data_IF_399166366293
#
_entry.id   IF_399166366293
#
_cell.length_a   1.000
_cell.length_b   1.000
_cell.length_c   1.000
_cell.angle_alpha   90.00
_cell.angle_beta   90.00
_cell.angle_gamma   90.00
#
_symmetry.space_group_name_H-M   'P 1'
#
loop_
_entity.id
_entity.type
_entity.pdbx_description
1 polymer ?
#
# COMPACT_ATOMS: atom_id res chain seq x y z
N UNK A 1 31.19 -18.18 18.62
CA UNK A 1 30.10 -18.10 18.19
C UNK A 1 29.12 -16.87 17.98
N UNK A 2 29.81 -15.55 18.60
CA UNK A 2 29.30 -14.01 18.39
C UNK A 2 29.17 -13.83 16.57
N UNK A 3 29.95 -14.01 15.75
CA UNK A 3 29.86 -13.97 14.17
C UNK A 3 28.31 -14.79 13.82
N UNK A 4 28.18 -15.80 14.14
CA UNK A 4 27.08 -16.34 13.29
C UNK A 4 25.83 -15.72 14.02
N UNK A 5 25.06 -15.41 15.29
CA UNK A 5 24.30 -14.32 16.02
C UNK A 5 24.23 -13.11 15.61
N UNK A 6 25.14 -12.47 15.25
CA UNK A 6 25.53 -11.30 14.35
C UNK A 6 25.34 -11.45 13.20
N UNK A 7 25.18 -12.34 11.97
CA UNK A 7 24.93 -12.74 10.80
C UNK A 7 23.26 -12.95 10.28
N UNK A 8 22.88 -13.82 11.79
CA UNK A 8 21.50 -13.95 11.71
C UNK A 8 20.55 -12.93 11.83
N UNK A 9 21.13 -12.09 13.06
CA UNK A 9 20.59 -10.72 13.52
C UNK A 9 20.82 -9.86 12.23
N UNK A 10 21.99 -9.32 11.39
CA UNK A 10 21.83 -8.72 10.10
C UNK A 10 20.86 -9.57 9.14
N UNK A 11 21.19 -10.60 9.04
CA UNK A 11 19.60 -10.88 8.08
C UNK A 11 18.21 -10.89 8.39
N UNK A 12 18.30 -10.65 9.66
CA UNK A 12 16.78 -10.25 10.26
C UNK A 12 16.50 -8.67 9.83
N UNK A 13 17.50 -7.74 10.37
CA UNK A 13 17.34 -6.49 10.15
C UNK A 13 16.75 -6.20 8.65
N UNK A 14 17.68 -6.86 7.68
CA UNK A 14 17.86 -6.90 6.39
C UNK A 14 16.21 -7.10 5.64
N UNK A 15 15.87 -8.06 5.96
CA UNK A 15 14.72 -8.97 5.84
C UNK A 15 13.54 -8.14 6.60
N UNK A 16 13.39 -7.53 7.94
CA UNK A 16 12.42 -6.20 8.38
C UNK A 16 12.19 -5.25 7.53
N UNK A 17 13.35 -4.62 7.05
CA UNK A 17 14.02 -3.51 5.58
C UNK A 17 13.58 -4.07 4.67
N UNK A 18 13.27 -4.98 4.38
CA UNK A 18 12.80 -5.14 2.57
C UNK A 18 11.12 -5.87 2.68
N UNK A 19 10.57 -6.46 4.02
CA UNK A 19 9.53 -7.32 4.09
C UNK A 19 9.22 -6.37 5.66
N UNK A 20 8.82 -5.08 5.78
CA UNK A 20 8.10 -4.56 6.76
C UNK A 20 8.35 -4.74 8.29
N UNK A 21 8.16 -4.18 9.27
CA UNK A 21 7.58 -3.99 10.26
C UNK A 21 6.79 -4.92 10.89
N UNK A 22 7.03 -5.88 11.85
CA UNK A 22 5.81 -6.58 12.74
C UNK A 22 5.52 -5.95 13.71
N UNK A 23 4.06 -5.73 13.41
CA UNK A 23 3.48 -5.34 14.46
C UNK A 23 1.99 -6.09 15.37
N UNK A 24 2.77 -6.91 16.05
CA UNK A 24 1.90 -7.68 17.18
C UNK A 24 0.94 -6.74 18.06
N UNK A 25 -0.93 -7.06 17.60
CA UNK A 25 -1.36 -6.69 17.80
C UNK A 25 -1.74 -7.44 18.90
N UNK A 26 -1.85 -7.36 20.64
CA UNK A 26 -2.22 -8.92 21.02
C UNK A 26 -3.87 -9.38 20.86
N UNK A 27 -4.04 -9.48 19.51
CA UNK A 27 -5.41 -9.70 19.18
C UNK A 27 -5.92 -10.77 18.65
N UNK A 28 -6.60 -11.51 19.14
CA UNK A 28 -7.20 -13.16 18.70
C UNK A 28 -7.70 -13.14 17.08
N UNK A 29 -6.84 -13.99 16.71
CA UNK A 29 -6.86 -14.22 15.35
C UNK A 29 -8.69 -14.23 15.04
N UNK A 30 -9.32 -13.49 14.36
CA UNK A 30 -10.62 -13.62 13.62
C UNK A 30 -11.14 -14.63 14.12
N UNK A 31 -12.03 -15.06 14.44
CA UNK A 31 -13.11 -16.11 14.30
C UNK A 31 -13.65 -16.15 12.46
N UNK A 32 -13.12 -17.66 12.41
CA UNK A 32 -13.58 -17.90 11.06
C UNK A 32 -15.33 -17.65 10.82
N UNK A 33 -15.46 -16.65 9.89
CA UNK A 33 -16.79 -16.30 9.73
C UNK A 33 -17.65 -17.80 9.51
N UNK A 34 -19.12 -17.54 9.82
CA UNK A 34 -20.29 -18.71 9.48
C UNK A 34 -20.03 -19.10 8.19
N UNK A 35 -20.68 -20.36 7.74
CA UNK A 35 -20.89 -20.49 6.14
C UNK A 35 -21.66 -19.90 5.67
N UNK A 36 -22.68 -19.49 6.05
CA UNK A 36 -23.91 -18.00 5.40
C UNK A 36 -22.71 -17.06 5.05
N UNK A 37 -21.93 -16.19 6.10
CA UNK A 37 -21.57 -15.07 5.72
C UNK A 37 -20.09 -15.14 4.87
N UNK A 38 -19.46 -16.47 4.97
CA UNK A 38 -18.61 -17.07 3.63
C UNK A 38 -19.60 -16.97 2.68
N UNK A 39 -20.61 -17.60 1.84
CA UNK A 39 -21.23 -17.48 0.80
C UNK A 39 -21.77 -16.68 0.35
N UNK A 40 -22.36 -15.28 1.14
CA UNK A 40 -22.45 -14.05 0.93
C UNK A 40 -21.27 -13.53 0.61
N UNK A 41 -20.17 -13.14 1.23
CA UNK A 41 -18.85 -12.63 0.78
C UNK A 41 -18.45 -13.27 -0.22
N UNK A 42 -18.58 -14.30 -0.90
CA UNK A 42 -18.07 -14.81 -1.85
C UNK A 42 -18.77 -14.49 -3.50
N UNK A 43 -19.94 -13.60 -3.35
CA UNK A 43 -20.75 -13.33 -4.30
C UNK A 43 -20.37 -12.15 -5.01
N UNK A 44 -19.73 -12.36 -6.47
CA UNK A 44 -19.31 -10.84 -6.65
C UNK A 44 -20.05 -9.67 -6.81
N UNK A 45 -20.43 -8.57 -5.90
CA UNK A 45 -20.91 -7.84 -5.94
C UNK A 45 -20.23 -6.80 -5.57
N UNK A 46 -20.47 -5.26 -5.73
CA UNK A 46 -19.93 -4.04 -5.20
C UNK A 46 -19.43 -3.91 -4.35
N UNK A 47 -20.22 -4.25 -2.83
CA UNK A 47 -19.90 -4.14 -1.53
C UNK A 47 -18.59 -5.49 -1.45
N UNK A 48 -18.55 -6.06 -2.11
CA UNK A 48 -17.35 -7.49 -1.75
C UNK A 48 -15.83 -6.76 -2.33
N UNK A 49 -15.98 -5.81 -3.50
CA UNK A 49 -14.92 -5.62 -4.17
C UNK A 49 -14.37 -3.95 -3.04
N UNK A 50 -14.79 -3.80 -2.35
CA UNK A 50 -14.81 -2.70 -1.38
C UNK A 50 -13.13 -2.86 -0.93
N UNK A 51 -12.34 -1.92 -0.67
CA UNK A 51 -10.72 -2.48 0.22
C UNK A 51 -9.39 -2.30 -0.81
N UNK A 52 -8.67 -2.55 -0.18
CA UNK A 52 -7.27 -3.11 -0.88
C UNK A 52 -6.90 -4.14 -1.40
N UNK A 53 -5.87 -4.56 -1.96
CA UNK A 53 -6.18 -6.16 -2.95
C UNK A 53 -4.40 -5.87 -3.32
N UNK A 54 -3.95 -6.93 -2.85
CA UNK A 54 -2.53 -7.22 -2.99
C UNK A 54 -2.28 -8.29 -4.33
N UNK A 55 -1.77 -8.12 -5.53
CA UNK A 55 -1.57 -9.20 -6.46
C UNK A 55 -0.98 -10.80 -5.78
N UNK A 56 -1.72 -11.70 -6.03
CA UNK A 56 -1.09 -12.94 -5.23
C UNK A 56 -0.28 -13.91 -6.17
N UNK A 57 -0.92 -13.69 -7.76
CA UNK A 57 -0.76 -14.64 -8.72
C UNK A 57 -1.17 -14.47 -10.33
N UNK A 58 -0.38 -14.94 -11.25
CA UNK A 58 -0.79 -14.35 -12.57
C UNK A 58 -1.10 -15.92 -13.28
N UNK A 59 -1.92 -15.91 -13.86
CA UNK A 59 -1.70 -17.51 -14.81
C UNK A 59 -1.86 -16.96 -15.90
N UNK A 60 -1.00 -17.69 -16.89
CA UNK A 60 -1.08 -17.60 -18.52
C UNK A 60 -0.84 -18.81 -19.18
N UNK A 61 -1.82 -19.21 -19.38
CA UNK A 61 -1.92 -20.75 -20.08
C UNK A 61 -3.41 -21.34 -19.97
N UNK A 62 -3.34 -22.64 -21.06
CA UNK A 62 -4.32 -23.37 -20.79
C UNK A 62 -4.60 -24.74 -19.53
N UNK A 63 -3.60 -24.01 -18.67
CA UNK A 63 -3.38 -25.20 -17.62
C UNK A 63 -4.61 -24.03 -16.21
N UNK A 64 -5.36 -22.73 -16.73
CA UNK A 64 -5.91 -22.28 -15.45
C UNK A 64 -4.88 -22.19 -14.10
N UNK A 65 -5.95 -21.10 -13.26
CA UNK A 65 -5.43 -21.20 -11.64
C UNK A 65 -6.13 -22.43 -11.24
N UNK A 66 -4.59 -23.24 -10.86
CA UNK A 66 -4.99 -24.47 -10.20
C UNK A 66 -5.16 -24.05 -8.25
N UNK A 67 -6.12 -25.23 -7.91
CA UNK A 67 -7.17 -24.94 -6.93
C UNK A 67 -5.59 -25.22 -5.69
N UNK A 68 -6.55 -25.12 -4.50
CA UNK A 68 -6.30 -25.35 -3.17
C UNK A 68 -5.92 -26.83 -2.91
N UNK A 69 -5.72 -27.78 -4.25
CA UNK A 69 -5.41 -29.06 -3.81
C UNK A 69 -4.31 -29.56 -4.36
N UNK A 70 -3.48 -28.64 -5.05
CA UNK A 70 -2.35 -28.72 -4.83
C UNK A 70 -0.84 -29.15 -6.20
N UNK A 71 -1.53 -28.44 -7.37
CA UNK A 71 -0.28 -28.53 -8.47
C UNK A 71 -0.52 -27.26 -9.52
N UNK A 72 0.12 -26.71 -10.05
CA UNK A 72 0.73 -25.46 -9.94
C UNK A 72 0.25 -24.45 -10.21
N UNK A 73 -0.38 -23.21 -9.55
CA UNK A 73 0.27 -21.96 -9.82
C UNK A 73 1.80 -22.24 -9.65
N UNK A 74 2.13 -21.36 -10.79
CA UNK A 74 3.59 -20.73 -10.86
C UNK A 74 3.51 -19.46 -9.39
N UNK A 75 4.00 -19.96 -8.88
CA UNK A 75 4.07 -18.97 -7.43
C UNK A 75 4.44 -17.71 -7.81
N UNK A 76 4.02 -16.42 -7.46
CA UNK A 76 4.89 -15.41 -7.79
C UNK A 76 6.26 -15.87 -7.15
N UNK A 77 7.72 -15.47 -7.56
CA UNK A 77 8.40 -15.66 -6.58
C UNK A 77 8.47 -13.91 -5.65
N UNK A 78 8.49 -14.03 -4.67
CA UNK A 78 8.99 -13.01 -4.29
C UNK A 78 9.84 -12.07 -4.58
N UNK A 79 9.52 -10.91 -5.24
CA UNK A 79 10.22 -9.94 -5.88
C UNK A 79 9.69 -9.81 -7.40
N UNK A 80 9.23 -10.56 -8.04
CA UNK A 80 8.84 -10.89 -9.51
C UNK A 80 8.70 -9.82 -9.66
N UNK A 81 8.84 -8.66 -10.88
CA UNK A 81 8.71 -7.59 -10.99
C UNK A 81 6.66 -6.83 -11.34
N UNK A 82 6.16 -7.74 -10.74
CA UNK A 82 4.71 -7.27 -10.84
C UNK A 82 4.01 -7.20 -9.43
N UNK A 83 4.62 -6.93 -8.23
CA UNK A 83 3.91 -6.33 -6.87
C UNK A 83 3.00 -4.96 -7.64
N UNK A 84 1.88 -5.29 -7.02
CA UNK A 84 1.09 -4.61 -7.19
C UNK A 84 -0.26 -4.09 -6.13
N UNK A 85 -0.74 -2.90 -5.73
CA UNK A 85 -2.00 -2.88 -4.97
C UNK A 85 -3.24 -2.28 -5.68
N UNK A 86 -4.24 -2.35 -5.72
CA UNK A 86 -5.68 -2.11 -6.29
C UNK A 86 -6.47 -1.90 -5.18
N UNK A 87 -6.64 -0.72 -4.98
CA UNK A 87 -8.02 -0.10 -4.01
C UNK A 87 -9.42 0.32 -4.92
N UNK A 88 -9.78 -0.02 -4.13
CA UNK A 88 -11.57 0.39 -4.81
C UNK A 88 -12.40 0.96 -3.54
N UNK A 89 -13.06 1.92 -3.67
CA UNK A 89 -14.05 3.22 -3.03
C UNK A 89 -15.18 3.18 -3.09
N UNK A 90 -15.80 2.97 -2.21
CA UNK A 90 -17.49 3.31 -2.46
C UNK A 90 -17.47 4.54 -3.15
N UNK A 91 -17.45 5.32 -3.69
CA UNK A 91 -17.43 6.60 -4.37
C UNK A 91 -17.45 6.38 -5.81
N UNK A 92 -17.16 5.23 -6.12
CA UNK A 92 -16.81 4.44 -7.63
C UNK A 92 -15.45 4.72 -8.29
N UNK A 93 -14.40 5.48 -7.22
CA UNK A 93 -13.06 5.31 -7.71
C UNK A 93 -12.17 4.85 -7.20
N UNK A 94 -11.52 4.05 -8.12
CA UNK A 94 -10.12 3.02 -7.88
C UNK A 94 -8.64 3.76 -7.81
N UNK A 95 -7.62 3.49 -7.64
CA UNK A 95 -6.58 3.26 -7.32
C UNK A 95 -5.77 2.06 -7.42
N UNK A 96 -4.68 1.85 -8.31
CA UNK A 96 -3.49 1.07 -8.48
C UNK A 96 -1.97 1.42 -8.24
N UNK A 97 -1.52 0.86 -7.66
CA UNK A 97 -0.15 1.04 -7.03
C UNK A 97 0.79 0.33 -6.97
N UNK A 98 2.03 0.37 -8.02
CA UNK A 98 3.20 -0.64 -8.37
C UNK A 98 4.15 -0.59 -7.21
N UNK A 99 5.08 -1.74 -7.57
CA UNK A 99 6.43 -1.08 -6.58
C UNK A 99 7.26 -0.08 -6.80
N UNK A 100 7.47 -0.10 -8.24
CA UNK A 100 8.37 1.14 -9.18
C UNK A 100 8.14 2.19 -9.21
N UNK A 101 7.01 2.79 -8.59
CA UNK A 101 6.32 4.21 -8.66
C UNK A 101 5.22 4.09 -9.76
N UNK A 102 4.72 2.90 -10.54
CA UNK A 102 3.51 2.84 -11.28
C UNK A 102 2.34 3.40 -10.68
N UNK A 103 1.73 4.61 -10.78
CA UNK A 103 0.24 4.79 -10.29
C UNK A 103 -0.77 5.11 -11.07
N UNK A 104 -1.70 4.86 -11.24
CA UNK A 104 -3.12 4.79 -11.69
C UNK A 104 -4.36 5.52 -10.62
N UNK A 105 -4.98 6.39 -11.11
CA UNK A 105 -6.84 6.36 -10.57
C UNK A 105 -7.41 6.38 -11.82
N UNK A 106 -8.31 6.04 -11.61
CA UNK A 106 -9.75 5.94 -12.42
C UNK A 106 -11.51 5.69 -11.78
N UNK A 107 -11.95 5.54 -12.46
CA UNK A 107 -13.67 4.85 -12.12
C UNK A 107 -13.70 3.92 -11.84
N UNK A 108 -14.60 2.98 -11.51
CA UNK A 108 -14.98 1.55 -11.71
C UNK A 108 -16.35 1.60 -11.60
N UNK A 109 -17.18 0.62 -12.39
CA UNK A 109 -18.28 0.06 -12.19
C UNK A 109 -18.54 -1.24 -12.08
N UNK A 110 -19.41 -1.76 -11.84
CA UNK A 110 -19.67 -3.61 -11.87
C UNK A 110 -21.02 -3.88 -12.40
N UNK A 111 -20.94 -4.63 -12.93
CA UNK A 111 -22.23 -5.08 -13.95
C UNK A 111 -22.43 -6.85 -12.88
N UNK A 112 -23.25 -6.70 -12.18
CA UNK A 112 -24.11 -7.86 -11.25
C UNK A 112 -24.38 -8.72 -12.59
N UNK A 113 -24.78 -8.79 -13.30
CA UNK A 113 -25.48 -9.58 -14.60
C UNK A 113 -24.54 -10.55 -14.87
N UNK A 114 -23.48 -9.72 -15.39
CA UNK A 114 -21.97 -11.05 -16.32
C UNK A 114 -20.86 -10.98 -15.37
N UNK A 115 -21.20 -10.70 -14.04
CA UNK A 115 -19.52 -10.50 -13.14
C UNK A 115 -18.73 -10.16 -13.40
N UNK A 116 -18.81 -9.16 -13.90
CA UNK A 116 -17.90 -8.39 -14.77
C UNK A 116 -17.14 -6.71 -13.89
N UNK A 117 -16.43 -6.10 -13.82
CA UNK A 117 -15.73 -4.52 -13.63
C UNK A 117 -15.19 -4.30 -14.53
N UNK A 118 -15.87 -2.88 -14.87
CA UNK A 118 -15.27 -1.93 -15.59
C UNK A 118 -14.23 -0.84 -14.99
N UNK A 119 -13.11 -0.82 -15.63
CA UNK A 119 -11.97 -0.35 -14.85
C UNK A 119 -11.59 1.20 -16.00
N UNK A 120 -12.03 2.12 -15.35
CA UNK A 120 -11.98 3.45 -16.37
C UNK A 120 -10.28 4.73 -15.94
N UNK A 121 -9.51 4.64 -16.83
CA UNK A 121 -8.87 5.12 -16.75
C UNK A 121 -8.09 6.28 -17.82
N UNK A 122 -7.43 7.41 -17.99
CA UNK A 122 -7.06 7.86 -19.13
C UNK A 122 -8.33 7.90 -20.52
N UNK A 123 -9.23 7.43 -20.41
CA UNK A 123 -9.93 7.61 -21.06
C UNK A 123 -10.44 6.13 -21.79
N UNK A 124 -10.15 5.00 -21.27
CA UNK A 124 -9.49 4.14 -21.48
C UNK A 124 -10.50 3.25 -20.87
N UNK A 125 -11.08 2.22 -21.13
CA UNK A 125 -11.88 1.34 -20.09
C UNK A 125 -11.70 -0.38 -20.49
N UNK A 126 -11.82 -0.82 -19.90
CA UNK A 126 -11.15 -2.22 -19.36
C UNK A 126 -12.29 -2.82 -18.73
N UNK A 127 -13.21 -3.87 -19.56
CA UNK A 127 -13.87 -4.93 -19.18
C UNK A 127 -13.07 -6.13 -18.23
N UNK A 128 -13.05 -6.52 -17.24
CA UNK A 128 -12.45 -7.76 -16.30
C UNK A 128 -13.71 -8.67 -15.87
N UNK A 129 -13.65 -10.08 -16.20
CA UNK A 129 -14.58 -10.53 -15.15
C UNK A 129 -13.71 -11.30 -13.81
N UNK A 130 -15.20 -10.90 -13.05
CA UNK A 130 -14.65 -11.39 -11.54
C UNK A 130 -15.23 -12.42 -10.50
N UNK A 131 -14.30 -12.80 -10.12
CA UNK A 131 -15.03 -13.87 -9.11
C UNK A 131 -14.49 -14.14 -7.48
N UNK A 132 -14.59 -14.25 -6.42
CA UNK A 132 -14.38 -13.89 -5.23
C UNK A 132 -14.54 -15.32 -4.68
N UNK A 133 -13.19 -15.59 -4.37
CA UNK A 133 -12.92 -16.87 -3.32
C UNK A 133 -12.11 -16.42 -2.02
N UNK A 134 -11.84 -18.05 -1.25
CA UNK A 134 -11.18 -17.57 -0.16
C UNK A 134 -9.88 -18.97 -0.44
N UNK A 135 -8.98 -18.10 -0.02
CA UNK A 135 -7.54 -18.91 0.41
C UNK A 135 -8.02 -19.82 1.81
N UNK A 136 -7.28 -21.18 1.80
CA UNK A 136 -6.93 -21.73 3.22
C UNK A 136 -7.05 -20.65 4.36
N UNK A 137 -6.14 -19.65 4.68
CA UNK A 137 -5.85 -19.75 5.62
C UNK A 137 -7.07 -18.33 6.04
N UNK A 138 -8.17 -18.55 5.14
CA UNK A 138 -9.01 -17.70 5.75
C UNK A 138 -9.19 -16.29 5.23
N UNK A 139 -8.34 -15.76 4.23
CA UNK A 139 -8.22 -15.00 3.40
C UNK A 139 -8.92 -14.38 2.11
N UNK A 140 -9.47 -13.31 1.83
CA UNK A 140 -10.34 -13.18 0.63
C UNK A 140 -9.53 -13.27 -0.34
N UNK A 141 -9.83 -13.82 -1.54
CA UNK A 141 -9.27 -14.03 -2.90
C UNK A 141 -10.25 -13.07 -3.97
N UNK A 142 -10.06 -11.82 -5.18
CA UNK A 142 -10.41 -11.80 -5.95
C UNK A 142 -9.74 -12.09 -7.35
N UNK A 143 -10.52 -12.75 -8.53
CA UNK A 143 -9.60 -13.20 -9.79
C UNK A 143 -10.11 -12.45 -10.55
N UNK A 144 -9.37 -11.82 -11.14
CA UNK A 144 -9.72 -10.71 -12.56
C UNK A 144 -9.75 -11.72 -13.76
N UNK A 145 -9.94 -12.27 -14.50
CA UNK A 145 -10.41 -12.90 -15.65
C UNK A 145 -9.98 -11.94 -16.68
N UNK A 146 -9.17 -11.66 -17.60
CA UNK A 146 -8.97 -11.18 -18.77
C UNK A 146 -9.39 -11.95 -20.33
N UNK A 147 -9.29 -13.13 -20.09
CA UNK A 147 -9.51 -14.10 -21.53
C UNK A 147 -9.42 -15.18 -20.58
N UNK A 148 -9.98 -16.57 -21.26
CA UNK A 148 -10.02 -17.96 -20.86
C UNK A 148 -8.67 -18.26 -20.73
N UNK A 149 -7.63 -17.84 -21.03
CA UNK A 149 -5.75 -18.04 -20.79
C UNK A 149 -5.28 -17.45 -19.58
N UNK A 150 -5.70 -15.85 -19.44
CA UNK A 150 -5.14 -14.97 -18.64
C UNK A 150 -5.92 -14.78 -17.45
N UNK A 151 -5.54 -14.65 -16.12
CA UNK A 151 -6.08 -14.89 -15.33
C UNK A 151 -4.72 -13.72 -14.25
N UNK A 152 -5.47 -13.21 -13.06
CA UNK A 152 -4.84 -12.50 -12.33
C UNK A 152 -5.20 -12.58 -11.12
N UNK A 153 -4.62 -13.16 -9.53
CA UNK A 153 -5.33 -13.05 -8.52
C UNK A 153 -4.83 -12.09 -7.16
N UNK A 154 -6.07 -12.03 -6.79
CA UNK A 154 -5.69 -10.76 -5.54
C UNK A 154 -6.12 -11.22 -4.29
N UNK A 155 -5.09 -10.89 -3.28
CA UNK A 155 -5.41 -10.93 -2.11
C UNK A 155 -5.96 -10.06 -1.48
N UNK A 156 -6.68 -10.11 -0.27
CA UNK A 156 -7.42 -9.13 0.15
C UNK A 156 -6.14 -8.49 1.10
N UNK A 157 -6.00 -7.26 1.31
CA UNK A 157 -4.96 -6.38 1.46
C UNK A 157 -5.41 -5.78 3.33
N UNK A 158 -6.57 -5.15 3.23
CA UNK A 158 -6.84 -4.18 3.97
C UNK A 158 -8.23 -3.77 3.72
N UNK A 159 -9.37 -4.53 4.62
CA UNK A 159 -10.37 -3.98 4.66
C UNK A 159 -10.74 -2.48 4.35
N UNK A 160 -11.84 -1.64 3.76
CA UNK A 160 -12.83 -0.71 4.15
C UNK A 160 -12.28 0.12 5.57
N UNK A 161 -12.00 1.03 5.24
CA UNK A 161 -11.69 2.29 6.69
C UNK A 161 -13.32 2.66 6.70
N UNK A 162 -13.83 3.10 7.98
CA UNK A 162 -15.17 3.34 8.28
C UNK A 162 -15.05 4.91 7.71
N UNK A 163 -14.04 5.73 7.29
CA UNK A 163 -13.78 6.99 6.54
C UNK A 163 -12.81 6.32 5.71
N UNK A 164 -13.31 6.37 4.61
CA UNK A 164 -12.42 5.72 3.19
C UNK A 164 -11.78 6.81 2.50
N UNK A 165 -12.03 8.11 2.85
CA UNK A 165 -11.21 9.11 2.07
C UNK A 165 -9.74 9.31 2.91
N UNK A 166 -9.91 8.95 4.24
CA UNK A 166 -8.74 9.06 5.24
C UNK A 166 -7.67 7.36 4.78
N UNK A 167 -8.33 6.67 4.16
CA UNK A 167 -7.70 5.48 3.26
C UNK A 167 -6.13 6.11 2.84
N UNK A 168 -4.63 5.33 3.11
CA UNK A 168 -3.95 5.85 2.48
C UNK A 168 -3.94 5.80 0.97
N UNK A 169 -4.39 4.63 0.40
CA UNK A 169 -4.19 4.87 -1.55
C UNK A 169 -5.68 5.42 -1.86
N UNK A 170 -5.70 6.14 -1.40
CA UNK A 170 -7.17 7.06 -1.55
C UNK A 170 -6.71 8.15 -2.72
N UNK A 171 -7.07 8.36 -3.69
CA UNK A 171 -6.43 9.10 -4.75
C UNK A 171 -5.97 10.93 -4.37
N UNK A 172 -6.69 11.67 -3.25
CA UNK A 172 -6.16 12.47 -2.39
C UNK A 172 -5.08 12.52 -1.73
N UNK A 173 -4.65 11.58 -1.40
CA UNK A 173 -4.00 10.90 -0.38
C UNK A 173 -2.63 10.52 -0.90
N UNK A 174 -2.31 10.44 -2.42
CA UNK A 174 -1.31 10.04 -3.35
C UNK A 174 -0.78 10.67 -4.00
N UNK A 175 -1.66 11.98 -4.42
CA UNK A 175 -1.09 12.68 -5.55
C UNK A 175 0.55 13.40 -5.65
N UNK A 176 1.31 13.04 -4.70
CA UNK A 176 2.38 13.30 -4.49
C UNK A 176 3.43 12.15 -5.62
N UNK A 177 2.79 11.01 -5.85
CA UNK A 177 3.13 10.46 -6.90
C UNK A 177 2.78 10.78 -8.37
N UNK A 178 1.70 12.19 -8.52
CA UNK A 178 1.77 12.42 -9.83
C UNK A 178 2.62 13.21 -10.33
N UNK A 179 3.83 13.02 -11.42
CA UNK A 179 4.83 13.36 -11.86
C UNK A 179 4.32 15.12 -12.39
N UNK A 180 4.90 16.20 -11.85
CA UNK A 180 4.07 17.28 -12.83
C UNK A 180 4.70 17.56 -14.08
N UNK A 181 3.90 18.35 -14.67
CA UNK A 181 4.66 18.61 -16.37
C UNK A 181 5.28 19.51 -16.67
N UNK A 182 5.79 20.16 -15.56
CA UNK A 182 6.36 21.12 -15.25
C UNK A 182 7.22 21.77 -13.79
N UNK A 183 8.39 22.21 -14.11
CA UNK A 183 9.10 22.76 -12.47
C UNK A 183 8.11 23.18 -11.59
N UNK A 184 8.35 22.46 -10.41
CA UNK A 184 7.34 23.04 -9.62
C UNK A 184 8.16 24.01 -8.29
N UNK A 185 7.35 25.15 -8.06
CA UNK A 185 7.94 25.84 -7.05
C UNK A 185 8.00 25.43 -5.52
N UNK A 186 8.57 26.28 -4.78
CA UNK A 186 8.94 25.38 -3.31
C UNK A 186 7.41 25.37 -2.56
N UNK A 187 6.72 26.53 -3.08
CA UNK A 187 5.81 26.11 -1.88
C UNK A 187 4.82 24.47 -2.42
N UNK A 188 4.97 24.62 -4.36
CA UNK A 188 4.53 23.21 -4.62
C UNK A 188 4.99 21.99 -4.16
N UNK A 189 6.48 22.15 -4.46
CA UNK A 189 7.39 21.10 -3.24
C UNK A 189 6.95 20.95 -2.38
N UNK A 190 6.61 21.98 -1.47
CA UNK A 190 6.29 21.65 0.05
C UNK A 190 5.13 21.21 -0.23
N UNK A 191 4.12 21.46 -0.77
CA UNK A 191 2.82 20.62 -0.89
C UNK A 191 2.74 19.39 -1.20
N UNK A 192 3.58 18.82 -1.76
CA UNK A 192 4.28 17.38 -2.61
C UNK A 192 3.89 16.66 -1.29
N UNK A 193 5.57 17.21 -0.56
CA UNK A 193 6.26 16.54 0.49
C UNK A 193 5.13 16.71 1.66
N UNK A 194 4.01 17.31 2.09
CA UNK A 194 3.06 17.68 2.95
C UNK A 194 2.35 16.53 2.91
N UNK A 195 1.84 16.30 1.52
CA UNK A 195 1.00 15.09 1.02
C UNK A 195 1.28 13.77 1.12
N UNK A 196 2.95 13.76 0.81
CA UNK A 196 3.48 11.84 1.20
C UNK A 196 4.06 11.60 2.74
N UNK A 197 4.20 13.37 3.72
CA UNK A 197 4.00 12.93 4.88
C UNK A 197 2.40 12.40 5.19
N UNK A 198 1.57 13.35 4.96
CA UNK A 198 -0.09 12.78 5.45
C UNK A 198 -0.03 11.25 5.09
N UNK A 199 0.26 10.91 3.77
CA UNK A 199 0.21 9.80 3.07
C UNK A 199 1.11 8.02 4.46
N UNK A 200 2.22 8.60 4.72
CA UNK A 200 3.48 7.95 5.47
C UNK A 200 2.58 7.53 6.79
N UNK A 201 1.48 8.63 7.46
CA UNK A 201 1.06 8.64 8.82
C UNK A 201 -0.27 8.01 8.59
N UNK A 202 -1.15 7.98 7.45
CA UNK A 202 -2.55 7.36 7.03
C UNK A 202 -2.08 5.88 6.84
N UNK A 203 -0.87 5.59 6.43
CA UNK A 203 -0.86 3.79 6.29
C UNK A 203 -0.70 3.76 7.98
N UNK A 204 0.50 3.84 8.52
CA UNK A 204 0.01 3.95 10.54
C UNK A 204 -0.98 3.52 10.65
N UNK A 205 -2.08 4.94 10.47
CA UNK A 205 -3.47 4.61 11.15
C UNK A 205 -4.15 4.24 10.91
N UNK A 206 -3.83 3.74 9.78
CA UNK A 206 -5.01 2.29 8.55
C UNK A 206 -4.33 1.09 9.26
N UNK A 207 -3.53 1.01 9.55
CA UNK A 207 -2.63 -0.45 10.23
C UNK A 207 -3.56 -0.62 11.50
N UNK A 208 -3.38 0.26 12.34
CA UNK A 208 -4.17 0.38 13.36
C UNK A 208 -5.65 0.26 13.26
N UNK A 209 -6.85 0.80 12.73
CA UNK A 209 -7.75 0.83 12.61
C UNK A 209 -7.85 -0.66 11.95
N UNK A 210 -7.22 -1.27 11.38
CA UNK A 210 -7.55 -2.64 10.65
C UNK A 210 -6.79 -4.28 11.36
N UNK A 211 -6.28 -3.45 12.64
CA UNK A 211 -5.63 -4.19 13.43
C UNK A 211 -4.54 -5.22 12.23
N UNK A 212 -3.80 -4.62 11.68
CA UNK A 212 -2.50 -5.20 10.70
C UNK A 212 -1.86 -5.85 11.47
N UNK A 213 -1.38 -7.08 11.52
CA UNK A 213 -0.12 -7.82 12.27
C UNK A 213 1.20 -7.20 11.83
N UNK A 214 1.43 -6.48 10.50
CA UNK A 214 2.35 -6.39 9.97
C UNK A 214 2.16 -5.03 9.06
N UNK A 215 3.01 -4.32 9.09
CA UNK A 215 3.01 -2.79 8.37
C UNK A 215 4.21 -3.13 7.04
N UNK A 216 4.11 -2.60 5.84
CA UNK A 216 5.06 -2.56 4.99
C UNK A 216 4.88 -1.13 4.66
N UNK A 217 6.10 -0.64 3.64
CA UNK A 217 5.75 0.23 3.03
C UNK A 217 6.18 0.32 1.55
N UNK A 218 6.52 -0.94 1.14
CA UNK A 218 7.28 -1.48 0.34
C UNK A 218 6.07 -0.02 -1.15
N UNK A 219 4.60 0.37 -1.29
CA UNK A 219 4.31 0.39 -1.99
C UNK A 219 4.46 1.81 -1.74
N UNK A 220 5.12 2.45 -0.48
CA UNK A 220 4.87 4.11 -0.04
C UNK A 220 6.62 3.98 -0.08
N UNK A 221 7.44 3.74 -0.47
CA UNK A 221 8.74 3.74 -0.41
C UNK A 221 8.76 5.81 -0.74
N UNK A 222 9.64 6.48 0.01
CA UNK A 222 10.23 7.51 -0.50
C UNK A 222 11.25 7.90 1.27
N UNK A 223 11.33 8.99 1.03
CA UNK A 223 12.07 9.99 2.10
C UNK A 223 12.34 9.37 3.41
N UNK A 224 10.88 9.03 3.92
CA UNK A 224 10.99 8.91 5.42
C UNK A 224 11.07 7.75 6.21
N UNK A 225 12.36 7.07 7.32
CA UNK A 225 12.52 6.31 7.80
C UNK A 225 11.77 5.92 9.24
N UNK A 226 11.02 4.65 9.04
CA UNK A 226 10.32 4.50 10.75
C UNK A 226 11.35 4.00 11.38
N UNK A 227 11.20 4.22 12.95
CA UNK A 227 11.91 3.50 13.62
C UNK A 227 11.09 3.21 15.20
N UNK A 228 11.81 2.41 15.76
CA UNK A 228 10.60 2.37 17.41
C UNK A 228 10.30 3.65 17.56
N UNK A 229 9.94 4.34 17.74
CA UNK A 229 9.49 5.45 18.63
C UNK A 229 10.21 6.13 17.67
N UNK A 230 10.48 6.79 16.71
CA UNK A 230 11.18 7.44 16.20
C UNK A 230 10.78 7.92 14.16
N UNK A 231 11.21 9.05 13.57
CA UNK A 231 10.84 9.45 12.26
C UNK A 231 12.33 9.81 11.84
N UNK A 232 13.40 9.26 11.05
CA UNK A 232 14.28 9.69 10.31
C UNK A 232 14.18 9.91 8.68
N UNK A 233 15.15 10.67 8.29
CA UNK A 233 15.27 10.54 6.87
C UNK A 233 16.21 9.33 6.34
N UNK A 234 15.83 8.81 5.09
CA UNK A 234 16.81 8.34 3.94
C UNK A 234 18.17 8.58 4.11
N UNK A 235 19.17 8.08 3.37
CA UNK A 235 20.64 8.90 3.30
C UNK A 235 20.21 9.20 1.55
N UNK A 236 20.74 10.43 1.47
CA UNK A 236 20.61 11.15 0.13
C UNK A 236 21.38 9.95 -1.04
N UNK A 237 21.99 9.25 -1.31
CA UNK A 237 21.98 8.33 -1.85
C UNK A 237 21.66 7.03 -1.96
N UNK A 238 20.23 7.02 -0.64
CA UNK A 238 19.79 6.08 -0.81
C UNK A 238 18.25 6.46 -0.74
N UNK A 239 18.02 7.36 -1.74
CA UNK A 239 16.59 7.92 -1.91
C UNK A 239 16.24 6.82 -2.95
N UNK A 240 14.71 6.48 -2.75
CA UNK A 240 13.96 5.57 -3.96
C UNK A 240 14.18 5.91 -5.28
N UNK A 241 14.00 5.38 -6.55
CA UNK A 241 14.25 6.26 -7.47
C UNK A 241 12.67 6.62 -7.63
N UNK A 242 11.60 5.70 -7.13
CA UNK A 242 10.17 6.13 -7.38
C UNK A 242 10.12 7.07 -6.67
N UNK A 243 10.35 7.64 -5.46
CA UNK A 243 10.55 9.39 -4.54
C UNK A 243 11.03 10.05 -6.05
N UNK A 244 12.05 10.05 -6.37
CA UNK A 244 12.73 11.00 -7.88
C UNK A 244 11.88 11.06 -8.89
N UNK A 245 11.08 9.55 -9.36
CA UNK A 245 10.54 9.97 -10.36
C UNK A 245 9.38 10.94 -10.28
N UNK A 246 8.82 11.00 -8.47
CA UNK A 246 7.66 11.29 -8.74
C UNK A 246 7.18 13.13 -8.56
N UNK A 247 8.64 13.45 -9.44
CA UNK A 247 8.79 15.44 -9.08
C UNK A 247 9.50 15.30 -10.62
N UNK A 248 8.94 16.63 -10.82
CA UNK A 248 9.34 17.13 -12.09
C UNK A 248 10.89 16.70 -12.75
N UNK A 249 11.99 17.20 -11.64
CA UNK A 249 13.20 16.78 -11.83
C UNK A 249 13.79 16.23 -10.26
N UNK A 250 14.97 15.70 -10.26
CA UNK A 250 15.76 15.37 -9.38
C UNK A 250 16.15 16.40 -8.35
N UNK A 251 16.45 17.34 -9.05
CA UNK A 251 16.28 18.75 -7.93
C UNK A 251 15.55 18.97 -7.09
N UNK A 252 14.04 19.19 -7.66
CA UNK A 252 12.90 19.38 -7.15
C UNK A 252 12.81 18.11 -6.02
N UNK A 253 12.99 16.99 -6.10
CA UNK A 253 13.02 15.90 -5.75
C UNK A 253 14.06 15.73 -4.30
N UNK A 254 15.17 16.46 -4.63
CA UNK A 254 16.05 16.78 -3.54
C UNK A 254 15.82 17.85 -2.52
N UNK A 255 15.42 18.77 -3.40
CA UNK A 255 14.82 20.24 -2.91
C UNK A 255 13.78 19.76 -1.37
N UNK A 256 12.73 18.85 -2.16
CA UNK A 256 11.75 18.59 -0.62
C UNK A 256 12.63 17.36 -0.04
N UNK A 257 13.58 16.75 0.04
CA UNK A 257 14.21 15.78 1.08
C UNK A 257 14.81 16.90 2.02
N UNK A 258 15.46 18.15 1.13
CA UNK A 258 16.66 18.98 2.23
C UNK A 258 15.30 20.07 2.96
N UNK A 259 14.04 19.96 2.45
CA UNK A 259 13.14 20.92 3.20
C UNK A 259 12.70 20.02 4.50
N UNK A 260 12.72 18.31 4.00
CA UNK A 260 12.41 17.58 5.16
C UNK A 260 13.19 17.62 6.52
N UNK A 261 14.69 16.94 5.93
CA UNK A 261 15.61 17.16 7.35
C UNK A 261 16.08 18.13 7.54
N UNK A 262 16.23 19.89 7.00
CA UNK A 262 15.92 20.86 7.96
C UNK A 262 15.07 20.77 8.74
N UNK A 263 13.72 20.43 8.39
CA UNK A 263 12.72 20.08 9.42
C UNK A 263 13.00 19.85 10.63
N UNK A 264 13.20 18.07 10.28
CA UNK A 264 13.76 17.41 11.48
C UNK A 264 15.06 17.96 12.27
N UNK A 265 16.13 18.77 12.19
CA UNK A 265 17.18 18.93 12.74
C UNK A 265 16.81 20.24 13.36
N UNK A 266 15.78 21.40 12.81
CA UNK A 266 15.08 22.64 13.49
C UNK A 266 14.40 22.25 14.25
N UNK A 267 13.00 21.78 14.14
CA UNK A 267 11.98 21.72 14.40
C UNK A 267 11.68 21.07 15.86
N UNK A 268 11.10 21.86 16.18
CA UNK A 268 10.12 20.10 17.99
C UNK A 268 9.26 19.78 17.59
N UNK A 269 8.95 18.34 17.69
CA UNK A 269 7.91 17.47 17.76
C UNK A 269 7.94 16.82 19.64
N UNK A 270 6.84 16.70 19.64
CA UNK A 270 6.70 16.02 20.85
C UNK A 270 7.04 14.43 20.72
N UNK A 271 7.94 13.66 22.01
CA UNK A 271 7.96 12.75 22.25
C UNK A 271 6.88 11.97 22.79
N UNK A 272 6.17 10.58 21.84
CA UNK A 272 5.11 9.99 22.24
C UNK A 272 6.15 8.90 22.46
N UNK A 273 5.67 7.80 24.13
CA UNK A 273 5.98 6.57 24.63
C UNK A 273 4.62 5.97 24.97
N UNK A 274 4.21 6.03 24.24
CA UNK A 274 2.67 4.92 24.53
C UNK A 274 2.48 3.28 24.87
N UNK A 275 4.04 3.03 24.44
CA UNK A 275 4.32 1.62 24.58
C UNK A 275 3.57 1.09 22.75
N UNK A 276 3.44 1.52 21.99
CA UNK A 276 3.10 1.63 20.75
C UNK A 276 3.48 2.11 19.83
N UNK A 277 4.14 1.70 18.86
CA UNK A 277 5.33 1.90 17.99
C UNK A 277 4.43 3.04 17.00
N UNK A 278 3.66 2.04 16.44
CA UNK A 278 2.82 2.15 15.27
C UNK A 278 1.89 3.59 15.89
N UNK A 279 1.31 3.51 17.15
CA UNK A 279 0.74 4.79 17.69
C UNK A 279 1.56 6.32 17.79
N UNK A 280 2.78 5.60 18.02
CA UNK A 280 3.82 6.77 18.71
C UNK A 280 4.74 7.97 17.02
N UNK A 281 4.97 6.94 16.19
CA UNK A 281 5.44 7.34 15.26
C UNK A 281 4.15 7.85 14.41
N UNK A 282 2.76 6.98 14.38
CA UNK A 282 1.85 8.44 13.69
C UNK A 282 1.78 9.63 14.19
N UNK A 283 1.60 9.35 15.32
CA UNK A 283 1.39 10.99 16.19
C UNK A 283 2.91 12.17 15.69
N UNK A 284 4.27 11.12 15.60
CA UNK A 284 5.19 12.10 15.44
C UNK A 284 4.85 12.72 13.78
N UNK A 285 4.82 11.55 12.70
CA UNK A 285 4.43 12.50 11.69
C UNK A 285 3.50 13.65 11.35
N UNK A 286 2.22 13.48 12.13
CA UNK A 286 1.40 14.56 12.49
C UNK A 286 2.15 15.80 12.75
N UNK A 287 2.50 15.61 14.11
CA UNK A 287 3.27 16.73 14.69
C UNK A 287 4.33 17.41 13.43
N UNK A 288 5.01 16.51 12.75
CA UNK A 288 6.08 17.00 11.75
C UNK A 288 5.01 17.62 10.55
N UNK A 289 4.54 16.91 10.18
CA UNK A 289 3.38 17.55 8.95
C UNK A 289 2.71 18.94 9.37
N UNK A 290 2.23 18.79 10.45
CA UNK A 290 1.09 20.14 11.45
C UNK A 290 2.69 21.33 11.14
N UNK A 291 3.87 21.21 11.79
CA UNK A 291 4.72 22.21 12.19
C UNK A 291 5.30 22.15 10.99
N UNK A 292 5.51 22.03 9.71
CA UNK A 292 5.88 21.97 8.44
C UNK A 292 5.09 22.91 7.74
N UNK A 293 3.71 22.78 7.72
CA UNK A 293 2.97 23.45 7.29
C UNK A 293 2.77 24.90 7.59
N UNK A 294 3.02 25.64 8.58
CA UNK A 294 3.24 26.60 9.01
C UNK A 294 4.12 27.33 9.30
N UNK A 295 5.60 26.11 8.80
CA UNK A 295 6.49 27.57 7.97
C UNK A 295 6.43 28.22 6.63
#
# INVERSE_FOLDING_TARGET
>A
MTSFKLFILFMMITMMQHHGIIYRTGSKRPSRPARDEIRERTKPKPANMIGTWRISGVSTGNQGVISPDGQPVRQFEPGSKNDMLISFFPDSTFTRVGTKGEYTVGQWDFDTTTSSIFLTSNRNTEEIGVFITYADNGLRLINFEFSPTESLSLTEYGRKLPRFREDPYFGQNNWWRIKPARPETDAQIRARLLNYLAHTASVLSSAQIREQDYISLEFSQGIVRLYNVGIGVVKKDQIPSTWLESFHSADDAHKAYDMFEDYLFTGKHKKYQSGNWVRDDHRILVDIHNGMKRK
#
